data_IF_227937890576
#
_entry.id   IF_227937890576
#
_cell.length_a   1.000
_cell.length_b   1.000
_cell.length_c   1.000
_cell.angle_alpha   90.00
_cell.angle_beta   90.00
_cell.angle_gamma   90.00
#
_symmetry.space_group_name_H-M   'P 1'
#
loop_
_entity.id
_entity.type
_entity.pdbx_description
1 polymer ?
#
# COMPACT_ATOMS: atom_id res chain seq x y z
N UNK A 1 3.23 -3.26 32.84
CA UNK A 1 1.70 -3.50 32.32
C UNK A 1 1.42 -3.18 33.49
N UNK A 2 0.21 -2.73 32.81
CA UNK A 2 -0.74 -2.23 34.37
C UNK A 2 -2.04 -3.69 34.24
N UNK A 3 -2.00 -4.12 35.76
CA UNK A 3 -2.70 -5.42 35.91
C UNK A 3 -4.65 -5.04 35.42
N UNK A 4 -4.73 -5.30 34.11
CA UNK A 4 -6.46 -6.16 34.30
C UNK A 4 -6.71 -4.68 32.75
N UNK A 5 -5.84 -4.93 31.78
CA UNK A 5 -6.43 -4.68 30.58
C UNK A 5 -6.05 -5.82 29.33
N UNK A 6 -7.22 -5.95 28.65
CA UNK A 6 -7.04 -7.31 27.93
C UNK A 6 -6.22 -7.49 27.21
N UNK A 7 -5.49 -8.43 26.78
CA UNK A 7 -4.40 -8.56 25.94
C UNK A 7 -4.76 -7.95 24.54
N UNK A 8 -3.53 -7.88 23.58
CA UNK A 8 -4.00 -8.15 22.12
C UNK A 8 -5.07 -8.95 21.48
N UNK A 9 -4.40 -10.88 22.15
CA UNK A 9 -5.06 -11.82 21.75
C UNK A 9 -5.91 -12.09 22.21
N UNK A 10 -6.17 -11.70 23.26
CA UNK A 10 -8.14 -11.45 24.22
C UNK A 10 -9.23 -10.46 23.28
N UNK A 11 -8.37 -9.34 22.89
CA UNK A 11 -9.03 -8.16 21.44
C UNK A 11 -9.63 -8.49 20.06
N UNK A 12 -8.53 -9.95 19.59
CA UNK A 12 -8.58 -10.34 18.86
C UNK A 12 -9.63 -11.23 18.93
N UNK A 13 -9.62 -12.09 19.77
CA UNK A 13 -10.63 -13.45 20.14
C UNK A 13 -12.03 -12.34 20.39
N UNK A 14 -11.75 -11.35 20.76
CA UNK A 14 -13.50 -10.96 20.96
C UNK A 14 -13.82 -10.13 19.67
N UNK A 15 -13.16 -9.76 19.20
CA UNK A 15 -14.06 -9.12 17.51
C UNK A 15 -14.24 -10.43 16.74
N UNK A 16 -13.14 -11.88 16.77
CA UNK A 16 -13.63 -12.66 16.15
C UNK A 16 -15.29 -13.11 16.77
N UNK A 17 -15.42 -13.04 17.88
CA UNK A 17 -16.86 -13.49 18.33
C UNK A 17 -18.03 -12.65 17.57
N UNK A 18 -17.29 -11.14 18.11
CA UNK A 18 -18.51 -10.35 17.36
C UNK A 18 -18.52 -10.78 15.50
N UNK A 19 -17.73 -10.71 14.78
CA UNK A 19 -17.28 -11.20 13.46
C UNK A 19 -18.28 -12.34 13.38
N UNK A 20 -18.16 -13.44 13.92
CA UNK A 20 -18.93 -14.94 13.69
C UNK A 20 -20.27 -14.29 14.36
N UNK A 21 -20.82 -13.69 15.05
CA UNK A 21 -22.57 -13.44 15.43
C UNK A 21 -23.07 -12.53 14.32
N UNK A 22 -22.58 -11.36 13.58
CA UNK A 22 -22.99 -10.56 12.44
C UNK A 22 -22.50 -10.62 10.93
N UNK A 23 -21.34 -11.64 10.80
CA UNK A 23 -20.57 -11.53 10.02
C UNK A 23 -20.65 -10.15 9.26
N UNK A 24 -20.32 -9.23 9.80
CA UNK A 24 -20.31 -8.32 9.65
C UNK A 24 -18.68 -7.59 9.02
N UNK A 25 -18.92 -7.15 7.44
CA UNK A 25 -17.64 -6.61 6.70
C UNK A 25 -16.41 -5.67 7.58
N UNK A 26 -17.31 -4.73 8.14
CA UNK A 26 -15.76 -3.86 8.82
C UNK A 26 -15.67 -4.79 10.14
N UNK A 27 -16.05 -5.48 10.95
CA UNK A 27 -15.70 -6.74 11.75
C UNK A 27 -14.23 -7.42 10.98
N UNK A 28 -14.88 -7.63 9.95
CA UNK A 28 -13.78 -8.48 8.98
C UNK A 28 -12.65 -7.57 8.85
N UNK A 29 -12.64 -6.13 7.86
CA UNK A 29 -11.38 -5.00 7.85
C UNK A 29 -10.51 -4.92 9.29
N UNK A 30 -11.00 -4.94 10.92
CA UNK A 30 -10.30 -4.47 11.38
C UNK A 30 -9.97 -5.68 12.03
N UNK A 31 -10.32 -6.99 12.16
CA UNK A 31 -9.87 -8.25 12.63
C UNK A 31 -8.20 -8.20 11.83
N UNK A 32 -8.18 -7.82 10.40
CA UNK A 32 -7.10 -8.36 9.35
C UNK A 32 -6.23 -7.12 9.81
N UNK A 33 -6.62 -5.56 9.99
CA UNK A 33 -5.99 -4.55 10.16
C UNK A 33 -5.16 -4.45 11.93
N UNK A 34 -6.40 -5.48 12.81
CA UNK A 34 -5.86 -5.51 14.20
C UNK A 34 -4.58 -6.36 14.44
N UNK A 35 -4.89 -7.52 14.13
CA UNK A 35 -4.09 -8.93 13.98
C UNK A 35 -2.44 -8.38 12.75
N UNK A 36 -2.86 -7.88 12.01
CA UNK A 36 -1.39 -7.03 11.37
C UNK A 36 -0.77 -5.93 11.94
N UNK A 37 -1.22 -5.50 12.76
CA UNK A 37 -0.58 -3.66 13.58
C UNK A 37 0.31 -4.58 14.67
N UNK A 38 -0.45 -5.98 15.23
CA UNK A 38 0.49 -6.59 16.71
C UNK A 38 0.85 -8.28 16.41
N UNK A 39 1.29 -7.93 15.20
CA UNK A 39 1.93 -9.27 14.42
C UNK A 39 3.08 -9.86 14.63
N UNK A 40 3.76 -11.05 14.96
CA UNK A 40 5.32 -10.72 15.83
C UNK A 40 6.00 -10.91 14.94
N UNK A 41 7.69 -10.57 14.74
CA UNK A 41 8.66 -9.86 14.10
C UNK A 41 8.89 -12.11 13.26
N UNK A 42 8.45 -12.75 13.91
CA UNK A 42 8.99 -14.26 13.45
C UNK A 42 8.10 -14.42 12.24
N UNK A 43 6.42 -13.77 12.60
CA UNK A 43 5.39 -14.36 11.48
C UNK A 43 5.71 -13.17 10.42
N UNK A 44 5.77 -12.14 10.50
CA UNK A 44 6.45 -11.14 9.74
C UNK A 44 7.27 -12.03 7.97
N UNK A 45 8.50 -12.56 8.95
CA UNK A 45 9.54 -12.99 8.39
C UNK A 45 8.74 -14.14 7.19
N UNK A 46 7.57 -15.14 7.51
CA UNK A 46 6.53 -15.33 6.49
C UNK A 46 6.19 -15.24 5.19
N UNK A 47 6.04 -13.44 5.50
CA UNK A 47 5.03 -12.97 4.29
C UNK A 47 5.87 -12.36 3.32
N UNK A 48 7.41 -12.14 3.36
CA UNK A 48 8.56 -12.75 2.25
C UNK A 48 9.35 -13.81 1.98
N UNK A 49 8.46 -14.56 2.54
CA UNK A 49 9.07 -16.22 2.52
C UNK A 49 8.39 -16.82 0.90
N UNK A 50 9.69 -16.85 0.22
CA UNK A 50 9.28 -17.45 -1.58
C UNK A 50 9.06 -19.14 -1.18
N UNK A 51 9.19 -19.39 -0.25
CA UNK A 51 9.24 -21.50 -0.15
C UNK A 51 9.07 -21.30 1.30
N UNK A 52 7.61 -21.21 2.39
CA UNK A 52 7.69 -22.10 3.33
C UNK A 52 6.82 -23.11 2.93
N UNK A 53 7.82 -24.93 3.30
CA UNK A 53 7.58 -25.91 2.98
C UNK A 53 6.39 -26.44 3.66
N UNK A 54 6.09 -27.48 2.94
CA UNK A 54 4.70 -28.09 3.22
C UNK A 54 4.33 -28.51 4.76
N UNK A 55 5.60 -29.34 4.92
CA UNK A 55 5.52 -29.14 6.90
C UNK A 55 5.93 -28.53 7.44
N UNK A 56 6.42 -27.32 7.12
CA UNK A 56 7.18 -26.15 8.33
C UNK A 56 6.08 -25.51 8.37
N UNK A 57 5.16 -25.18 7.31
CA UNK A 57 3.84 -24.27 7.32
C UNK A 57 2.56 -25.29 7.91
N UNK A 58 2.40 -26.66 8.10
CA UNK A 58 1.49 -27.49 8.37
C UNK A 58 2.08 -27.33 10.14
N UNK A 59 3.20 -27.62 10.49
CA UNK A 59 3.83 -27.39 12.00
C UNK A 59 3.35 -25.95 12.55
N UNK A 60 4.02 -24.79 11.43
CA UNK A 60 3.15 -23.46 12.37
C UNK A 60 2.37 -22.99 12.17
N UNK A 61 1.30 -23.54 11.46
CA UNK A 61 -0.72 -23.55 11.72
C UNK A 61 -0.73 -24.33 12.80
N UNK A 62 -0.55 -25.23 13.87
CA UNK A 62 -0.54 -26.21 14.94
C UNK A 62 -0.09 -25.46 15.83
N UNK A 63 0.53 -24.24 15.71
CA UNK A 63 0.56 -23.78 16.95
C UNK A 63 0.80 -22.19 17.10
N UNK A 64 0.62 -21.70 15.89
CA UNK A 64 -0.09 -20.42 15.54
C UNK A 64 -1.09 -19.46 16.34
N UNK A 65 -0.18 -18.47 17.04
CA UNK A 65 -1.10 -17.57 17.49
C UNK A 65 -1.83 -16.92 17.01
N UNK A 66 -2.91 -16.16 17.14
CA UNK A 66 -4.24 -16.11 16.34
C UNK A 66 -3.93 -14.44 15.82
N UNK A 67 -3.01 -13.58 16.38
CA UNK A 67 -2.28 -12.39 16.17
C UNK A 67 -1.18 -13.20 14.73
N UNK A 68 -0.71 -13.76 14.30
CA UNK A 68 0.10 -14.11 13.90
C UNK A 68 -0.56 -15.11 12.19
N UNK A 69 -1.79 -15.65 12.35
CA UNK A 69 -2.26 -16.61 11.29
C UNK A 69 -2.70 -15.41 10.08
N UNK A 70 -3.04 -14.39 10.29
CA UNK A 70 -2.77 -13.57 8.83
C UNK A 70 -1.24 -14.00 8.24
N UNK A 71 -0.35 -13.62 8.73
CA UNK A 71 0.88 -14.36 8.17
C UNK A 71 1.71 -15.08 7.34
N UNK A 72 0.55 -16.27 8.07
CA UNK A 72 1.42 -17.55 7.66
C UNK A 72 0.05 -17.91 6.56
N UNK A 73 -1.26 -17.45 6.57
CA UNK A 73 -2.25 -17.54 5.37
C UNK A 73 -1.76 -16.25 3.98
N UNK A 74 -1.24 -15.47 4.11
CA UNK A 74 -0.63 -14.83 3.05
C UNK A 74 0.16 -15.57 1.91
N UNK A 75 1.00 -17.11 3.03
CA UNK A 75 1.75 -17.64 1.55
C UNK A 75 0.93 -18.93 1.84
N UNK A 76 -0.43 -18.93 1.72
CA UNK A 76 -1.48 -20.01 1.67
C UNK A 76 -1.06 -20.88 0.04
N UNK A 77 -1.22 -19.44 -0.97
CA UNK A 77 -0.61 -20.16 -2.40
C UNK A 77 0.36 -20.39 -2.80
N UNK A 78 1.40 -20.76 -2.10
CA UNK A 78 2.62 -20.62 -2.40
C UNK A 78 2.91 -22.43 -2.45
N UNK A 79 3.40 -22.99 -3.57
CA UNK A 79 3.33 -24.35 -3.45
C UNK A 79 2.86 -24.73 -5.06
N UNK A 80 2.90 -26.55 -4.82
CA UNK A 80 1.99 -26.66 -6.01
C UNK A 80 0.46 -26.97 -5.65
N UNK A 81 -0.68 -27.39 -6.44
CA UNK A 81 -2.08 -27.50 -6.13
C UNK A 81 -2.29 -28.59 -5.19
N UNK A 82 -1.40 -29.24 -4.95
CA UNK A 82 -1.86 -30.58 -3.84
C UNK A 82 -1.17 -30.04 -2.45
N UNK A 83 -0.44 -29.21 -2.44
CA UNK A 83 0.15 -28.52 -1.23
C UNK A 83 -1.14 -27.74 -0.93
N UNK A 84 -1.38 -26.69 -1.76
CA UNK A 84 -2.27 -26.00 -1.10
C UNK A 84 -3.75 -26.26 -0.65
N UNK A 85 -4.11 -27.90 -1.42
CA UNK A 85 -5.30 -27.81 -1.55
C UNK A 85 -5.32 -28.87 0.01
N UNK A 86 -4.10 -29.15 0.59
CA UNK A 86 -3.93 -29.68 1.24
C UNK A 86 -4.16 -28.70 2.86
N UNK A 87 -3.65 -27.83 2.51
CA UNK A 87 -3.73 -26.33 3.32
C UNK A 87 -4.90 -25.64 3.72
N UNK A 88 -5.46 -25.97 2.70
CA UNK A 88 -7.33 -25.35 2.66
C UNK A 88 -7.61 -26.60 3.51
N UNK A 89 -7.65 -27.57 3.45
CA UNK A 89 -7.95 -28.95 3.77
C UNK A 89 -8.20 -29.00 6.12
N UNK A 90 -7.09 -28.70 5.92
CA UNK A 90 -6.45 -27.99 7.51
C UNK A 90 -7.02 -26.95 8.14
N UNK A 91 -7.30 -25.31 7.13
CA UNK A 91 -7.80 -23.97 7.38
C UNK A 91 -9.59 -24.71 7.71
N UNK A 92 -9.96 -25.60 6.66
CA UNK A 92 -11.77 -25.88 6.97
C UNK A 92 -11.71 -26.50 8.70
N UNK A 93 -10.60 -26.57 9.07
CA UNK A 93 -10.72 -27.68 10.83
C UNK A 93 -10.98 -26.21 11.99
N UNK A 94 -10.51 -24.57 11.41
CA UNK A 94 -10.65 -24.01 12.30
C UNK A 94 -11.95 -23.59 12.33
N UNK A 95 -11.72 -22.82 13.28
CA UNK A 95 -13.20 -21.96 13.89
C UNK A 95 -13.23 -21.05 12.83
N UNK A 96 -14.29 -20.36 12.32
CA UNK A 96 -14.31 -19.90 10.70
C UNK A 96 -13.77 -18.01 11.13
N UNK A 97 -12.79 -17.50 10.85
CA UNK A 97 -11.74 -16.30 10.75
C UNK A 97 -11.93 -15.42 9.13
N UNK A 98 -12.98 -14.41 9.63
CA UNK A 98 -12.62 -13.59 7.85
C UNK A 98 -11.55 -13.31 7.04
N UNK A 99 -10.04 -13.57 7.78
CA UNK A 99 -8.64 -13.65 7.07
C UNK A 99 -8.71 -14.87 6.22
N UNK A 100 -8.86 -15.79 6.55
CA UNK A 100 -9.14 -17.15 5.42
C UNK A 100 -9.75 -16.90 4.06
N UNK A 101 -11.11 -16.05 4.63
CA UNK A 101 -11.97 -15.56 3.61
C UNK A 101 -10.98 -14.65 2.86
N UNK A 102 -10.36 -13.71 3.16
CA UNK A 102 -9.17 -12.90 2.49
C UNK A 102 -8.26 -13.15 1.65
N UNK A 103 -7.42 -14.47 2.34
CA UNK A 103 -6.22 -15.40 2.03
C UNK A 103 -6.90 -16.38 0.18
N UNK A 104 -8.55 -16.85 1.13
CA UNK A 104 -9.26 -17.51 -0.42
C UNK A 104 -9.71 -16.99 -1.37
N UNK A 105 -10.03 -15.60 -1.39
CA UNK A 105 -10.03 -14.40 -2.01
C UNK A 105 -8.96 -13.70 -3.12
N UNK A 106 -7.93 -13.71 -2.52
CA UNK A 106 -6.68 -13.66 -3.41
C UNK A 106 -5.93 -14.85 -3.82
N UNK A 107 -6.51 -16.32 -3.50
CA UNK A 107 -6.03 -17.36 -4.54
C UNK A 107 -6.72 -17.20 -5.69
N UNK A 108 -8.07 -16.97 -5.36
CA UNK A 108 -9.21 -16.95 -6.59
C UNK A 108 -8.29 -16.21 -7.64
N UNK A 109 -8.31 -14.57 -7.32
CA UNK A 109 -7.79 -13.62 -8.29
C UNK A 109 -6.73 -13.49 -8.97
N UNK A 110 -5.47 -14.53 -8.20
CA UNK A 110 -4.88 -15.03 -8.43
C UNK A 110 -4.45 -16.03 -9.88
N UNK A 111 -5.84 -16.67 -10.22
CA UNK A 111 -5.85 -17.96 -10.87
C UNK A 111 -4.97 -18.56 -11.10
N UNK A 112 -4.16 -18.86 -10.44
CA UNK A 112 -3.00 -19.93 -9.88
C UNK A 112 -3.73 -21.26 -10.34
N UNK A 113 -3.26 -22.11 -11.46
CA UNK A 113 -3.51 -23.34 -11.56
C UNK A 113 -4.60 -23.39 -12.60
N UNK A 114 -4.78 -24.14 -14.01
CA UNK A 114 -6.12 -23.65 -14.77
C UNK A 114 -6.26 -25.52 -14.89
N UNK A 115 -4.97 -26.25 -14.65
CA UNK A 115 -5.22 -27.31 -14.84
C UNK A 115 -6.38 -28.52 -14.49
N UNK A 116 -6.93 -29.34 -15.24
CA UNK A 116 -7.97 -30.41 -14.32
C UNK A 116 -7.38 -31.01 -13.33
N UNK A 117 -6.23 -31.42 -13.29
CA UNK A 117 -6.24 -32.09 -12.09
C UNK A 117 -5.92 -30.88 -10.28
N UNK A 118 -6.19 -29.72 -11.03
CA UNK A 118 -6.02 -28.50 -10.22
C UNK A 118 -7.41 -28.12 -9.24
N UNK A 119 -8.48 -29.04 -9.83
CA UNK A 119 -9.84 -28.46 -9.52
C UNK A 119 -10.42 -29.03 -7.80
N UNK A 120 -9.30 -30.10 -7.37
CA UNK A 120 -9.49 -30.29 -5.82
C UNK A 120 -9.17 -29.15 -5.43
N UNK A 121 -8.43 -28.02 -5.60
CA UNK A 121 -8.11 -26.90 -4.69
C UNK A 121 -9.06 -25.96 -4.90
N UNK A 122 -9.58 -25.81 -5.91
CA UNK A 122 -10.83 -24.78 -6.24
C UNK A 122 -12.10 -25.18 -5.31
N UNK A 123 -12.49 -26.50 -5.72
CA UNK A 123 -13.83 -27.39 -4.49
C UNK A 123 -13.49 -26.89 -3.63
N UNK A 124 -12.13 -27.29 -2.94
CA UNK A 124 -11.98 -27.12 -1.42
C UNK A 124 -11.81 -25.70 -1.00
N UNK A 125 -11.62 -24.85 -1.87
CA UNK A 125 -11.90 -23.45 -1.47
C UNK A 125 -12.99 -22.66 -1.99
N UNK A 126 -14.17 -23.19 -2.76
CA UNK A 126 -15.25 -22.82 -2.74
C UNK A 126 -16.26 -23.27 -1.26
N UNK A 127 -15.99 -24.49 -1.09
CA UNK A 127 -16.83 -25.31 -0.18
C UNK A 127 -16.15 -24.28 1.48
N UNK A 128 -15.10 -24.28 1.59
CA UNK A 128 -14.82 -23.47 2.56
C UNK A 128 -15.06 -21.84 2.73
N UNK A 129 -14.84 -21.19 1.69
CA UNK A 129 -16.00 -19.96 1.51
C UNK A 129 -18.05 -19.50 1.68
N UNK A 130 -17.93 -21.30 1.58
CA UNK A 130 -19.54 -21.08 1.75
C UNK A 130 -19.55 -21.64 3.63
N UNK A 131 -18.69 -22.40 4.17
CA UNK A 131 -18.73 -22.45 5.40
C UNK A 131 -18.60 -21.58 6.27
N UNK A 132 -17.59 -20.51 5.71
CA UNK A 132 -17.27 -19.41 6.46
C UNK A 132 -18.10 -18.27 6.59
N UNK A 133 -19.19 -18.25 5.51
CA UNK A 133 -20.44 -17.30 5.20
C UNK A 133 -19.65 -15.96 5.09
N UNK A 134 -18.79 -15.48 4.57
CA UNK A 134 -18.38 -14.22 4.52
C UNK A 134 -19.03 -13.32 3.37
N UNK A 135 -19.88 -12.59 3.77
CA UNK A 135 -20.78 -11.43 2.73
C UNK A 135 -19.91 -11.24 1.55
N UNK A 136 -18.27 -10.38 1.98
CA UNK A 136 -18.04 -10.05 1.06
C UNK A 136 -17.33 -10.83 0.00
N UNK A 137 -17.67 -11.91 0.24
CA UNK A 137 -17.21 -13.06 -1.15
C UNK A 137 -18.13 -12.71 -2.60
N UNK A 138 -19.22 -12.24 -1.74
CA UNK A 138 -20.00 -11.77 -2.91
C UNK A 138 -19.85 -10.99 -3.85
N UNK A 139 -19.43 -9.73 -3.43
CA UNK A 139 -18.54 -9.13 -4.50
C UNK A 139 -17.03 -9.67 -5.24
N UNK A 140 -17.21 -10.43 -4.85
CA UNK A 140 -15.89 -11.74 -5.53
C UNK A 140 -16.49 -12.38 -6.38
N UNK A 141 -17.62 -12.93 -6.79
CA UNK A 141 -18.42 -13.74 -7.05
C UNK A 141 -19.14 -12.69 -8.46
N UNK A 142 -19.79 -11.83 -7.75
CA UNK A 142 -20.20 -10.91 -9.07
C UNK A 142 -19.07 -10.00 -9.73
N UNK A 143 -17.90 -9.73 -9.37
CA UNK A 143 -17.07 -9.24 -10.66
C UNK A 143 -16.21 -10.29 -11.49
N UNK A 144 -16.57 -11.97 -11.00
CA UNK A 144 -15.92 -12.85 -11.78
C UNK A 144 -17.29 -13.19 -12.64
N UNK A 145 -18.32 -13.49 -12.34
CA UNK A 145 -19.56 -13.50 -13.50
C UNK A 145 -19.43 -12.46 -14.41
N UNK A 146 -19.27 -10.90 -14.14
CA UNK A 146 -19.21 -10.16 -15.47
C UNK A 146 -18.09 -10.24 -16.24
N UNK A 147 -16.83 -11.00 -15.76
CA UNK A 147 -15.80 -11.53 -16.38
C UNK A 147 -16.19 -12.59 -17.37
N UNK A 148 -16.75 -13.63 -16.75
CA UNK A 148 -16.87 -14.70 -17.12
C UNK A 148 -17.98 -14.66 -18.35
N UNK A 149 -18.50 -13.87 -18.67
CA UNK A 149 -19.45 -13.56 -19.68
C UNK A 149 -19.61 -13.46 -21.30
N UNK A 150 -18.03 -12.94 -20.69
CA UNK A 150 -17.37 -12.54 -22.42
C UNK A 150 -16.96 -13.53 -23.12
N UNK A 151 -16.40 -15.20 -22.98
CA UNK A 151 -15.56 -15.76 -23.75
C UNK A 151 -15.34 -17.01 -23.32
N UNK A 152 -15.95 -18.01 -24.03
CA UNK A 152 -15.75 -19.99 -24.06
C UNK A 152 -16.40 -20.31 -23.09
N UNK A 153 -17.33 -21.07 -23.33
CA UNK A 153 -18.54 -21.89 -22.84
C UNK A 153 -17.55 -23.42 -22.57
N UNK A 154 -16.40 -23.48 -22.64
CA UNK A 154 -15.89 -24.58 -22.81
C UNK A 154 -14.18 -24.60 -21.49
N UNK A 155 -14.02 -25.36 -20.86
CA UNK A 155 -13.05 -25.16 -20.21
C UNK A 155 -12.70 -24.57 -18.64
N UNK A 156 -11.35 -24.54 -18.16
CA UNK A 156 -11.37 -24.12 -16.62
C UNK A 156 -12.25 -22.45 -15.99
N UNK A 157 -12.34 -21.11 -17.23
CA UNK A 157 -12.90 -20.52 -16.95
C UNK A 157 -14.86 -20.56 -16.83
N UNK A 158 -15.38 -21.65 -17.36
CA UNK A 158 -16.75 -21.72 -17.69
C UNK A 158 -16.88 -22.72 -15.94
N UNK A 159 -15.83 -23.55 -15.81
CA UNK A 159 -16.04 -24.38 -14.64
C UNK A 159 -16.00 -23.70 -13.24
N UNK A 160 -14.93 -22.94 -13.28
CA UNK A 160 -14.93 -21.73 -12.05
C UNK A 160 -16.19 -20.91 -11.88
N UNK A 161 -16.65 -20.08 -13.17
CA UNK A 161 -17.68 -19.83 -12.96
C UNK A 161 -18.81 -20.31 -12.70
N UNK A 162 -19.20 -21.39 -13.14
CA UNK A 162 -20.37 -22.66 -12.64
C UNK A 162 -20.45 -22.59 -11.07
N UNK A 163 -18.86 -22.73 -10.60
CA UNK A 163 -18.87 -22.86 -9.46
C UNK A 163 -19.07 -21.70 -8.73
N UNK A 164 -18.65 -20.54 -8.86
CA UNK A 164 -19.09 -19.51 -8.08
C UNK A 164 -20.24 -18.88 -8.09
N UNK A 165 -20.95 -19.21 -9.00
CA UNK A 165 -22.79 -18.72 -9.38
C UNK A 165 -23.27 -20.40 -8.20
N UNK A 166 -22.86 -21.46 -8.15
CA UNK A 166 -23.33 -22.25 -7.26
C UNK A 166 -22.94 -21.72 -5.60
N UNK A 167 -22.00 -20.88 -5.68
CA UNK A 167 -21.81 -20.33 -4.13
C UNK A 167 -22.60 -19.32 -3.78
N UNK A 168 -22.79 -18.69 -4.81
CA UNK A 168 -23.70 -17.49 -5.24
C UNK A 168 -25.09 -17.36 -3.56
N UNK A 169 -25.76 -18.14 -3.93
CA UNK A 169 -27.07 -18.05 -3.27
C UNK A 169 -26.81 -18.81 -1.78
N UNK A 170 -25.36 -19.33 -1.26
CA UNK A 170 -25.08 -19.94 -0.20
C UNK A 170 -24.90 -18.74 0.73
N UNK A 171 -24.48 -17.47 0.55
CA UNK A 171 -23.47 -16.18 1.30
C UNK A 171 -24.58 -15.63 1.88
N UNK A 172 -24.38 -14.97 3.17
CA UNK A 172 -25.49 -14.25 3.89
C UNK A 172 -25.49 -13.18 3.49
N UNK A 173 -26.64 -12.29 3.25
CA UNK A 173 -26.65 -10.92 3.72
C UNK A 173 -25.37 -10.70 5.07
N UNK A 174 -24.61 -9.08 4.94
CA UNK A 174 -24.29 -8.40 6.37
C UNK A 174 -25.35 -8.68 7.09
N UNK A 175 -25.04 -9.31 8.79
CA UNK A 175 -25.93 -9.14 9.86
C UNK A 175 -26.26 -7.39 9.94
N UNK A 176 -27.13 -6.99 10.44
CA UNK A 176 -26.77 -5.19 10.84
C UNK A 176 -25.45 -5.46 12.49
N UNK A 177 -25.27 -4.05 12.17
CA UNK A 177 -24.23 -3.63 13.32
C UNK A 177 -24.79 -3.01 14.07
N UNK A 178 -24.36 -3.20 15.54
CA UNK A 178 -25.54 -2.02 16.91
C UNK A 178 -24.23 -1.35 16.74
N UNK A 179 -24.75 -0.07 17.46
CA UNK A 179 -23.61 1.25 17.74
C UNK A 179 -22.86 1.30 18.26
N UNK A 180 -22.86 0.27 19.63
CA UNK A 180 -21.98 -0.29 20.36
C UNK A 180 -20.85 -0.90 19.85
N UNK A 181 -21.23 -2.16 18.66
CA UNK A 181 -19.85 -2.57 17.83
C UNK A 181 -19.21 -1.66 17.16
N UNK A 182 -19.83 -1.08 16.47
CA UNK A 182 -19.69 0.12 15.39
C UNK A 182 -18.77 1.15 16.41
N UNK A 183 -19.44 1.86 17.69
CA UNK A 183 -18.20 2.36 18.27
C UNK A 183 -16.69 2.00 18.54
N UNK A 184 -17.20 0.71 19.12
CA UNK A 184 -15.82 -0.30 18.98
C UNK A 184 -14.94 -0.04 17.89
N UNK A 185 -15.62 -0.46 17.08
CA UNK A 185 -14.77 -0.39 15.35
C UNK A 185 -13.87 0.86 15.07
N UNK A 186 -14.56 2.15 15.42
CA UNK A 186 -14.37 3.26 15.11
C UNK A 186 -13.24 3.83 16.28
N UNK A 187 -12.99 2.92 17.35
CA UNK A 187 -12.14 3.52 18.78
C UNK A 187 -11.16 2.78 18.69
N UNK A 188 -11.31 1.24 17.89
CA UNK A 188 -10.37 0.58 17.93
C UNK A 188 -9.58 0.68 16.31
N UNK A 189 -10.22 0.85 15.41
CA UNK A 189 -9.52 2.05 13.94
C UNK A 189 -8.64 3.06 14.19
N UNK A 190 -9.21 4.27 14.91
CA UNK A 190 -8.42 4.84 15.67
C UNK A 190 -6.87 5.04 16.53
N UNK A 191 -7.02 3.92 17.25
CA UNK A 191 -6.20 2.98 18.41
C UNK A 191 -5.16 2.70 17.20
N UNK A 192 -5.41 1.95 16.53
CA UNK A 192 -4.89 1.83 15.03
C UNK A 192 -4.06 2.17 14.45
N UNK A 193 -4.88 3.42 13.92
CA UNK A 193 -4.23 4.26 13.14
C UNK A 193 -3.60 5.33 14.50
N UNK A 194 -3.19 4.75 15.73
CA UNK A 194 -2.81 5.55 16.68
C UNK A 194 -3.52 7.35 17.21
N UNK A 195 -3.29 7.46 17.93
CA UNK A 195 -3.11 9.28 17.90
C UNK A 195 -2.17 9.05 16.61
N UNK A 196 -2.94 10.13 15.47
CA UNK A 196 -1.68 11.19 14.73
C UNK A 196 -0.51 11.27 15.79
N UNK A 197 0.37 10.31 15.53
CA UNK A 197 1.87 10.00 15.94
C UNK A 197 3.03 10.19 14.73
N UNK A 198 3.18 11.06 14.49
CA UNK A 198 4.49 11.21 13.25
C UNK A 198 5.69 9.84 14.00
N UNK A 199 5.83 9.17 13.21
CA UNK A 199 7.40 8.72 13.13
C UNK A 199 7.13 7.17 13.19
N UNK A 200 8.26 6.40 12.21
CA UNK A 200 8.38 5.11 12.50
C UNK A 200 7.31 4.10 12.07
N UNK A 201 7.06 3.74 10.52
CA UNK A 201 6.74 2.62 10.01
C UNK A 201 6.23 3.05 8.50
N UNK A 202 6.00 4.12 7.64
CA UNK A 202 5.85 4.63 6.19
C UNK A 202 7.15 4.09 5.53
N UNK A 203 6.97 3.43 4.91
CA UNK A 203 7.88 3.18 3.58
C UNK A 203 9.13 4.60 3.16
N UNK A 204 9.85 4.13 2.50
CA UNK A 204 10.47 5.59 2.28
C UNK A 204 9.89 6.50 1.06
N UNK A 205 8.41 5.11 0.02
CA UNK A 205 7.89 5.96 -0.59
C UNK A 205 6.88 6.80 -0.16
N UNK A 206 5.86 6.06 0.49
CA UNK A 206 5.37 6.59 1.48
C UNK A 206 5.42 7.87 2.20
N UNK A 207 6.75 7.96 2.67
CA UNK A 207 7.32 9.84 3.56
C UNK A 207 7.03 10.53 2.35
N UNK A 208 8.00 9.85 1.44
CA UNK A 208 7.76 10.87 -0.03
C UNK A 208 6.50 11.14 -0.73
N UNK A 209 5.65 10.52 -0.95
CA UNK A 209 4.30 10.37 -1.19
C UNK A 209 3.76 11.34 -0.53
N UNK A 210 3.38 11.08 1.17
CA UNK A 210 3.05 12.26 2.08
C UNK A 210 3.47 13.46 2.05
N UNK A 211 4.77 13.88 2.06
CA UNK A 211 5.33 15.42 2.36
C UNK A 211 5.48 15.80 0.60
N UNK A 212 5.08 15.21 -0.35
CA UNK A 212 4.65 15.74 -1.52
C UNK A 212 3.18 16.30 -1.82
N UNK A 213 2.57 15.13 -1.20
CA UNK A 213 1.30 16.06 -1.01
C UNK A 213 0.58 17.30 -0.25
N UNK A 214 1.60 17.10 0.49
CA UNK A 214 1.52 18.43 1.82
C UNK A 214 2.80 19.20 1.71
N UNK A 215 3.09 20.25 0.73
CA UNK A 215 4.96 20.39 0.17
C UNK A 215 4.87 21.32 2.25
N UNK A 216 3.63 22.35 2.40
CA UNK A 216 4.03 22.93 3.75
C UNK A 216 4.09 22.21 5.05
N UNK A 217 3.98 21.13 5.06
CA UNK A 217 3.64 20.18 6.63
C UNK A 217 5.60 20.26 6.55
N UNK A 218 6.43 21.17 7.59
CA UNK A 218 6.95 20.96 7.86
C UNK A 218 7.78 19.45 8.65
N UNK A 219 6.66 19.04 9.24
CA UNK A 219 7.07 18.22 10.24
C UNK A 219 7.28 16.64 9.50
N UNK A 220 6.10 16.93 8.25
CA UNK A 220 6.00 15.44 7.23
C UNK A 220 7.70 15.55 6.42
N UNK A 221 8.20 16.71 6.70
CA UNK A 221 9.40 17.00 5.31
C UNK A 221 10.22 16.71 6.59
N UNK A 222 10.10 16.72 8.02
CA UNK A 222 11.49 16.43 8.95
C UNK A 222 11.42 14.87 8.86
N UNK A 223 10.01 14.15 9.11
CA UNK A 223 10.06 12.30 9.35
C UNK A 223 10.51 12.29 7.72
N UNK A 224 10.36 12.41 6.67
CA UNK A 224 10.97 12.06 5.25
C UNK A 224 12.67 12.30 5.52
N UNK A 225 13.32 13.29 5.99
CA UNK A 225 14.99 13.75 6.36
C UNK A 225 14.90 12.67 7.01
N UNK A 226 14.80 12.42 7.94
CA UNK A 226 15.55 11.38 9.40
C UNK A 226 15.30 9.88 8.28
N UNK A 227 14.21 9.63 7.76
CA UNK A 227 14.22 8.04 6.93
C UNK A 227 15.16 8.31 5.99
N UNK A 228 15.43 9.19 5.03
CA UNK A 228 16.56 9.60 3.87
C UNK A 228 18.12 9.58 5.06
N UNK A 229 18.30 9.99 5.68
CA UNK A 229 19.52 10.14 6.83
C UNK A 229 19.78 8.57 6.84
N UNK A 230 18.96 7.87 7.40
CA UNK A 230 18.90 6.55 7.99
C UNK A 230 19.78 5.24 6.42
N UNK A 231 18.90 5.70 5.41
CA UNK A 231 19.69 5.13 4.19
C UNK A 231 20.39 6.04 3.46
N UNK A 232 21.43 7.11 4.43
CA UNK A 232 22.31 7.67 3.63
C UNK A 232 22.05 8.64 2.73
N UNK A 233 20.93 8.68 2.54
CA UNK A 233 20.93 9.78 1.18
C UNK A 233 20.97 11.22 1.74
N UNK A 234 22.24 11.87 1.40
CA UNK A 234 22.24 13.53 1.22
C UNK A 234 21.05 14.12 1.05
N UNK A 235 20.03 14.10 0.66
CA UNK A 235 19.07 14.66 0.30
C UNK A 235 17.91 15.00 1.60
N UNK A 236 18.26 14.02 3.06
CA UNK A 236 17.15 14.15 3.98
C UNK A 236 18.18 15.27 4.96
N UNK A 237 20.01 15.28 5.02
CA UNK A 237 20.34 16.55 5.33
C UNK A 237 19.95 17.76 4.62
N UNK A 238 19.79 17.60 3.62
CA UNK A 238 19.42 18.93 2.82
C UNK A 238 18.31 19.79 3.17
N UNK A 239 17.24 18.67 3.64
CA UNK A 239 16.06 18.79 4.07
C UNK A 239 15.91 19.97 5.22
N UNK A 240 16.75 18.86 6.32
CA UNK A 240 17.07 19.62 7.30
C UNK A 240 17.56 21.01 7.49
N UNK A 241 18.74 21.01 6.73
CA UNK A 241 19.36 22.51 6.84
C UNK A 241 18.38 23.42 6.23
N UNK A 242 17.75 23.22 4.93
CA UNK A 242 16.60 24.17 4.56
C UNK A 242 15.64 24.74 5.49
N UNK A 243 15.13 23.57 6.36
CA UNK A 243 13.97 24.19 6.94
C UNK A 243 14.57 25.05 8.61
N UNK A 244 15.96 24.52 9.01
CA UNK A 244 16.49 25.30 9.64
C UNK A 244 16.35 26.40 9.57
N UNK A 245 17.23 26.62 8.03
CA UNK A 245 17.76 28.64 7.83
C UNK A 245 16.22 28.83 7.63
N UNK A 246 14.96 28.48 7.46
CA UNK A 246 13.90 28.83 7.85
C UNK A 246 13.71 29.57 8.89
N UNK A 247 14.26 29.12 9.99
CA UNK A 247 14.10 29.41 11.42
C UNK A 247 15.49 30.64 11.63
N UNK A 248 16.40 30.23 11.05
CA UNK A 248 17.55 30.84 11.40
C UNK A 248 18.72 31.79 10.28
N UNK A 249 17.81 32.57 9.63
CA UNK A 249 18.16 32.80 8.58
C UNK A 249 19.46 33.87 8.10
N UNK A 250 20.20 34.31 9.63
CA UNK A 250 21.33 34.75 9.58
C UNK A 250 22.35 33.89 10.02
N UNK A 251 22.43 32.38 10.36
CA UNK A 251 23.06 31.41 10.39
C UNK A 251 23.99 31.35 9.13
N UNK A 252 25.32 31.71 9.32
CA UNK A 252 26.07 31.58 8.10
C UNK A 252 26.38 30.07 7.59
N UNK A 253 26.50 29.10 8.89
CA UNK A 253 26.93 27.88 9.02
C UNK A 253 26.07 26.65 7.91
N UNK A 254 25.03 27.22 8.26
CA UNK A 254 23.72 26.57 7.36
C UNK A 254 23.72 27.12 6.52
N UNK A 255 23.94 28.12 5.89
CA UNK A 255 24.05 28.61 4.61
C UNK A 255 25.20 27.87 3.85
N UNK A 256 26.15 28.36 4.36
CA UNK A 256 27.31 27.40 3.80
C UNK A 256 27.03 26.05 3.56
N UNK A 257 26.38 25.18 4.40
CA UNK A 257 26.42 23.78 4.38
C UNK A 257 25.33 23.38 3.21
N UNK A 258 24.11 24.32 3.20
CA UNK A 258 23.51 24.18 1.82
C UNK A 258 23.76 24.29 0.64
N UNK A 259 25.19 25.36 0.76
CA UNK A 259 25.82 25.67 -0.80
C UNK A 259 26.54 24.35 -0.76
N UNK A 260 26.99 23.98 0.13
CA UNK A 260 27.74 22.72 -0.05
C UNK A 260 26.91 21.50 -0.58
N UNK A 261 26.05 21.32 0.21
CA UNK A 261 24.93 20.08 -0.03
C UNK A 261 24.60 20.02 -1.93
N UNK A 262 24.15 21.86 -2.39
CA UNK A 262 23.58 21.78 -3.47
C UNK A 262 25.36 21.99 -4.86
N UNK A 263 26.29 22.22 -4.29
CA UNK A 263 27.75 21.82 -5.15
C UNK A 263 27.50 20.13 -5.21
N UNK A 264 27.67 19.26 -4.02
CA UNK A 264 28.06 17.98 -4.39
C UNK A 264 26.95 17.08 -5.09
N UNK A 265 25.66 17.52 -4.59
CA UNK A 265 24.64 16.83 -4.73
C UNK A 265 23.20 17.02 -5.98
N UNK A 266 23.60 18.08 -6.39
CA UNK A 266 22.13 18.78 -7.01
C UNK A 266 21.90 18.18 -8.37
N UNK A 267 22.46 17.66 -9.27
CA UNK A 267 22.23 16.82 -10.33
C UNK A 267 21.30 15.54 -9.52
N UNK A 268 21.73 14.81 -8.60
CA UNK A 268 21.42 13.80 -7.93
C UNK A 268 19.59 14.26 -7.36
N UNK A 269 19.71 15.43 -7.30
CA UNK A 269 18.39 16.11 -6.45
C UNK A 269 17.77 16.44 -7.33
N UNK A 270 18.19 16.91 -8.50
CA UNK A 270 17.28 17.33 -9.90
C UNK A 270 16.78 16.04 -10.62
N UNK A 271 17.39 14.64 -10.94
CA UNK A 271 16.92 13.54 -10.76
C UNK A 271 16.42 13.49 -12.79
N UNK A 272 14.89 13.37 -12.91
CA UNK A 272 15.01 13.30 -14.02
C UNK A 272 14.88 14.62 -14.79
N UNK A 273 14.48 15.45 -13.89
CA UNK A 273 14.63 17.44 -14.21
C UNK A 273 16.04 17.55 -15.09
N UNK A 274 17.42 17.25 -14.29
CA UNK A 274 18.71 17.90 -14.48
C UNK A 274 18.86 17.98 -15.76
N UNK A 275 18.72 16.89 -16.99
CA UNK A 275 19.00 17.47 -18.37
C UNK A 275 18.02 18.51 -19.02
N UNK A 276 16.42 19.06 -18.44
CA UNK A 276 15.88 20.09 -19.28
C UNK A 276 15.66 21.27 -18.55
N UNK A 277 16.61 21.38 -17.30
CA UNK A 277 16.34 22.52 -16.63
C UNK A 277 17.42 23.75 -16.62
N UNK A 278 17.14 24.95 -16.41
CA UNK A 278 18.45 25.83 -16.97
C UNK A 278 19.01 26.09 -15.93
N UNK A 279 20.02 25.63 -15.36
CA UNK A 279 20.71 25.68 -13.98
C UNK A 279 20.81 26.83 -13.11
N UNK A 280 20.96 27.99 -13.69
CA UNK A 280 20.60 29.24 -13.59
C UNK A 280 19.40 29.89 -12.59
N UNK A 281 18.39 28.95 -13.08
CA UNK A 281 16.96 29.20 -12.78
C UNK A 281 16.34 28.63 -11.57
N UNK A 282 17.71 27.56 -10.91
CA UNK A 282 17.21 27.04 -10.24
C UNK A 282 16.89 27.21 -8.57
N UNK A 283 15.73 27.33 -7.86
CA UNK A 283 15.02 27.74 -6.51
C UNK A 283 14.91 26.09 -5.74
N UNK A 284 15.39 25.86 -4.63
CA UNK A 284 15.17 24.87 -4.18
C UNK A 284 14.58 25.42 -2.46
N UNK A 285 13.63 24.68 -2.39
CA UNK A 285 12.99 24.68 -1.21
C UNK A 285 12.29 23.48 0.05
N UNK A 286 12.76 23.19 1.23
CA UNK A 286 12.44 21.94 1.56
C UNK A 286 12.88 21.18 1.35
N UNK A 287 14.25 21.21 0.37
CA UNK A 287 14.71 19.42 -0.23
C UNK A 287 14.00 19.43 -1.60
N UNK A 288 13.54 20.19 -2.34
CA UNK A 288 12.92 20.22 -3.46
C UNK A 288 12.52 21.27 -4.62
N UNK A 289 12.85 20.89 -5.52
CA UNK A 289 12.67 22.05 -6.85
C UNK A 289 11.21 22.98 -6.59
N UNK A 290 11.51 24.24 -6.08
CA UNK A 290 10.39 25.01 -6.35
C UNK A 290 10.08 26.13 -7.48
N UNK A 291 11.35 26.54 -7.78
CA UNK A 291 11.76 27.04 -8.96
C UNK A 291 12.47 26.28 -10.40
N UNK A 292 11.85 26.64 -11.43
CA UNK A 292 12.56 25.95 -12.64
C UNK A 292 11.93 26.73 -14.09
N UNK A 293 13.00 27.17 -14.76
CA UNK A 293 12.68 27.54 -15.95
C UNK A 293 13.21 26.38 -17.26
N UNK A 294 12.50 25.63 -18.00
CA UNK A 294 12.77 24.49 -19.23
C UNK A 294 13.94 25.31 -19.47
N UNK A 295 14.75 24.36 -20.74
CA UNK A 295 15.79 24.85 -21.54
C UNK A 295 14.57 24.51 -22.91
N UNK A 296 15.37 25.56 -23.65
CA UNK A 296 14.47 25.61 -25.72
C UNK A 296 14.52 24.57 -26.26
N UNK A 297 15.65 23.75 -25.81
CA UNK A 297 15.54 22.27 -26.74
C UNK A 297 15.05 20.79 -25.47
N UNK A 298 13.56 21.18 -25.33
CA UNK A 298 13.03 19.31 -24.52
C UNK A 298 12.95 18.64 -25.52
N UNK A 299 13.27 17.64 -26.12
CA UNK A 299 12.65 17.18 -26.44
C UNK A 299 11.47 16.31 -25.75
N UNK A 300 10.61 15.81 -26.68
CA UNK A 300 9.42 15.52 -26.29
C UNK A 300 9.42 13.82 -25.43
N UNK A 301 10.48 13.19 -25.99
CA UNK A 301 10.46 11.98 -25.06
C UNK A 301 11.25 12.14 -23.56
N UNK A 302 12.13 12.89 -23.61
CA UNK A 302 12.66 13.95 -21.63
C UNK A 302 11.26 14.36 -20.82
N UNK A 303 10.02 15.25 -21.86
CA UNK A 303 9.36 15.78 -21.53
C UNK A 303 8.51 14.37 -20.67
N UNK A 304 8.12 12.98 -21.23
CA UNK A 304 7.18 12.08 -20.60
C UNK A 304 8.00 11.86 -19.41
N UNK A 305 9.43 11.76 -19.26
CA UNK A 305 9.91 10.90 -18.08
C UNK A 305 9.59 11.71 -16.47
N UNK A 306 9.95 13.63 -17.14
CA UNK A 306 9.35 14.54 -16.65
C UNK A 306 8.07 14.34 -15.53
N UNK A 307 7.46 14.48 -16.68
CA UNK A 307 5.77 14.33 -16.15
C UNK A 307 5.61 13.36 -15.59
N UNK A 308 6.04 12.18 -15.04
CA UNK A 308 5.96 11.05 -14.43
C UNK A 308 6.61 11.34 -12.92
N UNK A 309 7.37 12.33 -12.54
CA UNK A 309 7.81 12.23 -11.59
C UNK A 309 7.04 13.69 -10.31
N UNK A 310 6.39 12.77 -9.14
CA UNK A 310 6.00 13.27 -8.44
C UNK A 310 6.79 14.31 -7.40
N UNK A 311 8.13 14.55 -7.69
CA UNK A 311 8.59 16.09 -7.36
C UNK A 311 7.92 17.21 -7.75
N UNK A 312 7.67 17.06 -9.36
CA UNK A 312 6.50 18.02 -10.08
C UNK A 312 5.86 18.71 -8.90
N UNK A 313 5.13 18.05 -8.09
CA UNK A 313 4.19 18.79 -6.89
C UNK A 313 4.66 20.12 -6.12
N UNK A 314 5.71 19.95 -6.00
CA UNK A 314 6.68 21.11 -5.26
C UNK A 314 7.00 22.26 -5.64
N UNK A 315 6.77 22.20 -7.30
CA UNK A 315 7.44 23.39 -8.42
C UNK A 315 6.24 24.97 -7.98
N UNK A 316 6.40 25.55 -7.56
CA UNK A 316 5.39 26.94 -7.09
C UNK A 316 5.50 27.88 -8.40
N UNK A 317 6.84 27.92 -8.72
CA UNK A 317 6.93 29.10 -10.18
C UNK A 317 7.86 27.84 -11.48
N UNK A 318 6.84 27.71 -12.67
CA UNK A 318 7.95 27.74 -13.53
C UNK A 318 7.62 28.15 -14.90
N UNK A 319 8.61 27.81 -15.53
CA UNK A 319 8.55 28.77 -17.18
C UNK A 319 9.17 27.63 -18.52
N UNK A 320 8.42 27.25 -19.25
CA UNK A 320 8.83 26.27 -20.31
C UNK A 320 7.26 26.31 -20.96
N UNK A 321 7.46 25.07 -22.06
CA UNK A 321 6.61 24.50 -23.05
C UNK A 321 4.94 24.56 -22.36
N UNK A 322 4.07 24.92 -23.29
CA UNK A 322 2.31 24.68 -22.20
C UNK A 322 2.28 23.57 -21.86
N UNK A 323 2.42 22.26 -22.61
CA UNK A 323 2.54 21.11 -21.84
C UNK A 323 3.03 20.34 -21.28
N UNK A 324 4.47 21.35 -20.42
CA UNK A 324 4.80 21.13 -19.39
C UNK A 324 4.28 21.75 -18.47
N UNK A 325 3.56 23.09 -18.38
CA UNK A 325 2.88 24.05 -17.30
C UNK A 325 1.35 23.46 -16.88
N UNK A 326 0.95 22.98 -17.79
CA UNK A 326 -0.23 21.94 -17.76
C UNK A 326 -0.70 20.67 -17.78
N UNK A 327 0.70 20.14 -17.09
CA UNK A 327 0.99 18.53 -16.19
C UNK A 327 -0.07 18.88 -14.90
N UNK A 328 -0.66 17.66 -14.87
CA UNK A 328 -2.12 17.26 -13.56
C UNK A 328 -0.71 17.34 -12.37
N UNK A 329 0.27 16.95 -12.45
CA UNK A 329 1.44 16.79 -11.52
C UNK A 329 1.50 18.02 -10.67
N UNK A 330 1.26 19.37 -11.37
CA UNK A 330 2.23 20.77 -10.97
C UNK A 330 0.79 21.29 -10.14
N UNK A 331 -0.10 20.48 -8.71
CA UNK A 331 -0.76 21.17 -8.60
C UNK A 331 -0.46 22.35 -7.51
N UNK A 332 0.73 22.88 -7.53
CA UNK A 332 0.88 23.62 -6.81
C UNK A 332 1.67 25.16 -7.66
N UNK A 333 1.27 24.63 -8.73
CA UNK A 333 2.05 25.82 -9.43
C UNK A 333 1.51 27.10 -9.16
N UNK A 334 2.07 28.04 -9.20
CA UNK A 334 1.27 29.13 -8.77
C UNK A 334 1.48 30.37 -9.65
N UNK A 335 2.48 30.54 -10.37
CA UNK A 335 3.29 31.37 -11.38
C UNK A 335 3.75 30.75 -12.38
N UNK A 336 3.33 30.83 -13.66
CA UNK A 336 3.84 30.42 -15.18
C UNK A 336 4.13 31.32 -16.31
N UNK A 337 4.88 30.97 -17.14
CA UNK A 337 5.46 31.52 -17.96
C UNK A 337 5.87 30.68 -18.88
N UNK A 338 5.23 30.94 -20.11
CA UNK A 338 4.87 29.76 -21.25
C UNK A 338 6.45 30.52 -22.76
N UNK A 339 7.18 29.54 -22.95
CA UNK A 339 8.04 29.78 -23.66
C UNK A 339 6.80 29.86 -25.35
N UNK A 340 6.86 31.43 -25.67
CA UNK A 340 6.54 31.89 -27.51
C UNK A 340 6.73 30.53 -28.40
N UNK A 341 7.97 29.73 -28.21
CA UNK A 341 8.03 28.68 -29.27
C UNK A 341 7.50 27.15 -29.11
N UNK A 342 6.81 26.99 -30.53
CA UNK A 342 6.47 25.68 -30.49
C UNK A 342 7.36 24.46 -30.93
N UNK A 343 7.77 23.52 -30.52
CA UNK A 343 8.66 22.67 -30.14
C UNK A 343 8.77 22.62 -31.78
N UNK A 344 10.33 22.36 -32.05
CA UNK A 344 10.70 22.12 -33.47
C UNK A 344 10.36 20.78 -33.59
N UNK A 345 9.66 20.63 -34.98
CA UNK A 345 9.66 19.03 -35.22
C UNK A 345 10.36 18.06 -35.60
N UNK A 346 10.82 17.11 -34.89
CA UNK A 346 11.50 15.96 -34.67
C UNK A 346 12.94 16.05 -34.92
#
# INVERSE_FOLDING_TARGET
MAPGQPTPSDTLEHLLQLWRASKHPRLAELIAAFARAHESREAQAWRDSDKLGAAEWTAALAEVDLLDLGALLSVLGKGTAGVVANRISLLAQLEPDPRIADALHALIEARAWTSTGARKVWTRTTSLLAALADPRTRALVDTYAHEGAAGDSRGFAAWMHERLQTLAPKLPEPGPLDAETDALIERLLAGLAGPARSSAGDSLPELLAHSLARPDDLDARLVLADALIELGDARGEFIQVQIARESAPKDRKLAAREKQLLADHRDRFLGPLEPIVRKGSLEFARGFVSACELTDNVYAHLLESVLADEALGNIRSASGPLAFLLAPKLANLRHARVHEREFPST
#
